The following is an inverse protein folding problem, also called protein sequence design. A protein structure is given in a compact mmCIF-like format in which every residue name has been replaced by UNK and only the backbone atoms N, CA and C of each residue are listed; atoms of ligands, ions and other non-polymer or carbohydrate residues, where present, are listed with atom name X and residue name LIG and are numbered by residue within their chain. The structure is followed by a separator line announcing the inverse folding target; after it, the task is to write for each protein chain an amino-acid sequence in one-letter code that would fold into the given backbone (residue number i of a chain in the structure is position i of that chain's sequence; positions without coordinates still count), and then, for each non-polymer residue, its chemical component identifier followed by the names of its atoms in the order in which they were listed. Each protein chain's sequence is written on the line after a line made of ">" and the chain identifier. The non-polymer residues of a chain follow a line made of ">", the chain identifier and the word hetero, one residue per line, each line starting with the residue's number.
data_IF_154275579354
#
_entry.id   IF_154275579354
#
_cell.length_a   1.000
_cell.length_b   1.000
_cell.length_c   1.000
_cell.angle_alpha   90.00
_cell.angle_beta   90.00
_cell.angle_gamma   90.00
#
_symmetry.space_group_name_H-M   'P 1'
#
loop_
_entity.id
_entity.type
_entity.pdbx_description
1 polymer ?
#
# COMPACT_ATOMS: atom_id res chain seq x y z
N UNK A 1 10.05 29.29 -30.17
CA UNK A 1 10.11 27.71 -30.46
C UNK A 1 9.37 27.51 -28.88
N UNK A 2 7.79 27.32 -29.40
CA UNK A 2 6.99 26.91 -27.82
C UNK A 2 6.94 25.52 -27.67
N UNK A 3 7.80 25.16 -26.48
CA UNK A 3 7.43 23.76 -26.57
C UNK A 3 5.73 23.19 -25.52
N UNK A 4 5.28 22.86 -26.26
CA UNK A 4 3.55 22.56 -26.07
C UNK A 4 3.34 22.10 -24.80
N UNK A 5 2.26 22.91 -24.10
CA UNK A 5 1.83 22.23 -23.03
C UNK A 5 1.89 20.66 -23.03
N UNK A 6 1.49 19.80 -24.04
CA UNK A 6 1.83 18.85 -24.60
C UNK A 6 3.20 18.15 -23.83
N UNK A 7 4.32 18.82 -23.36
CA UNK A 7 5.31 18.27 -23.42
C UNK A 7 5.74 18.04 -21.14
N UNK A 8 4.62 19.20 -21.04
CA UNK A 8 4.74 19.56 -19.44
C UNK A 8 3.98 17.80 -19.36
N UNK A 9 2.70 17.48 -20.02
CA UNK A 9 2.18 16.45 -19.60
C UNK A 9 2.66 14.79 -19.72
N UNK A 10 4.01 14.91 -20.73
CA UNK A 10 5.02 13.98 -21.26
C UNK A 10 6.56 13.78 -19.85
N UNK A 11 6.67 14.89 -19.55
CA UNK A 11 7.58 15.07 -18.12
C UNK A 11 7.22 13.96 -17.59
N UNK A 12 7.46 12.46 -17.25
CA UNK A 12 6.92 11.61 -16.29
C UNK A 12 6.55 11.54 -15.12
N UNK A 13 5.72 12.00 -14.70
CA UNK A 13 5.08 11.84 -13.46
C UNK A 13 5.62 10.43 -12.32
N UNK A 14 7.17 11.03 -12.41
CA UNK A 14 7.45 10.02 -11.22
C UNK A 14 7.07 9.70 -9.87
N UNK A 15 6.53 10.74 -9.26
CA UNK A 15 5.45 10.37 -8.57
C UNK A 15 4.02 9.96 -8.72
N UNK A 16 3.65 8.36 -8.49
CA UNK A 16 2.86 8.14 -8.86
C UNK A 16 1.77 7.69 -7.67
N UNK A 17 0.24 7.65 -7.62
CA UNK A 17 -1.10 7.05 -7.24
C UNK A 17 -0.94 5.48 -7.42
N UNK A 18 -0.46 4.67 -6.76
CA UNK A 18 -0.45 3.37 -6.68
C UNK A 18 -1.72 2.65 -6.04
N UNK A 19 -2.31 1.73 -6.80
CA UNK A 19 -2.95 0.80 -5.43
C UNK A 19 -2.26 -0.49 -5.39
N UNK A 20 -2.47 -1.24 -4.03
CA UNK A 20 -1.90 -2.58 -3.57
C UNK A 20 -2.52 -3.16 -3.26
N UNK A 21 -2.58 -4.60 -2.99
CA UNK A 21 -3.28 -5.62 -2.21
C UNK A 21 -2.28 -6.29 -1.11
N UNK A 22 -2.29 -6.48 0.24
CA UNK A 22 -1.42 -6.63 1.14
C UNK A 22 -2.19 -7.58 1.93
N UNK A 23 -1.46 -8.66 2.55
CA UNK A 23 -2.21 -9.20 3.11
C UNK A 23 -1.73 -9.37 4.80
N UNK A 24 -2.68 -9.11 6.11
CA UNK A 24 -2.11 -8.47 7.49
C UNK A 24 -2.63 -9.87 7.94
N UNK A 25 -1.67 -10.70 8.20
CA UNK A 25 -2.02 -11.20 9.23
C UNK A 25 -2.83 -11.01 10.55
N UNK A 26 -3.24 -11.59 11.35
CA UNK A 26 -3.74 -11.08 12.72
C UNK A 26 -3.73 -12.01 13.71
N UNK A 27 -3.25 -12.21 14.83
CA UNK A 27 -3.27 -13.39 15.78
C UNK A 27 -4.56 -13.31 16.63
N UNK A 28 -4.78 -14.87 16.84
CA UNK A 28 -6.33 -15.00 17.91
C UNK A 28 -6.15 -13.93 19.06
N UNK A 29 -5.43 -13.57 19.76
CA UNK A 29 -5.53 -12.83 20.74
C UNK A 29 -5.79 -11.45 20.56
N UNK A 30 -5.57 -11.12 19.43
CA UNK A 30 -5.96 -9.95 19.51
C UNK A 30 -7.20 -9.32 18.10
N UNK A 31 -7.85 -10.50 17.97
CA UNK A 31 -9.26 -10.52 17.57
C UNK A 31 -10.28 -10.12 18.46
N UNK A 32 -10.16 -8.74 18.76
CA UNK A 32 -11.41 -8.65 19.44
C UNK A 32 -12.67 -8.57 18.79
N UNK A 33 -13.89 -8.75 19.62
CA UNK A 33 -15.47 -8.97 18.47
C UNK A 33 -15.82 -7.55 17.91
N UNK A 34 -15.43 -6.52 18.52
CA UNK A 34 -15.67 -5.47 18.57
C UNK A 34 -15.28 -4.85 16.98
N UNK A 35 -16.06 -4.35 16.00
CA UNK A 35 -14.98 -4.27 14.68
C UNK A 35 -14.02 -2.74 14.60
N UNK A 36 -14.63 -1.96 15.54
CA UNK A 36 -13.65 -0.86 15.92
C UNK A 36 -12.46 -0.97 16.43
N UNK A 37 -12.11 -2.21 17.28
CA UNK A 37 -10.95 -3.03 17.85
C UNK A 37 -10.03 -3.67 16.71
N UNK A 38 -10.53 -4.22 15.73
CA UNK A 38 -10.48 -5.33 14.74
C UNK A 38 -9.55 -4.32 13.82
N UNK A 39 -10.21 -3.46 13.19
CA UNK A 39 -9.78 -2.20 12.45
C UNK A 39 -8.35 -1.71 13.11
N UNK A 40 -8.47 -0.92 13.96
CA UNK A 40 -7.19 -0.87 14.64
C UNK A 40 -5.83 -1.24 14.52
N UNK A 41 -6.06 -2.57 14.66
CA UNK A 41 -4.47 -3.72 14.46
C UNK A 41 -4.27 -3.32 13.06
N UNK A 42 -5.21 -3.76 12.28
CA UNK A 42 -4.63 -4.03 11.05
C UNK A 42 -4.42 -2.58 10.33
N UNK A 43 -4.68 -1.57 10.52
CA UNK A 43 -4.29 -0.29 10.17
C UNK A 43 -3.24 -0.09 10.96
N UNK A 44 -2.43 -0.71 11.65
CA UNK A 44 -1.24 -0.51 12.64
C UNK A 44 -0.04 -1.14 11.79
N UNK A 45 -0.85 -2.57 11.87
CA UNK A 45 0.43 -3.31 11.33
C UNK A 45 0.51 -3.39 9.92
N UNK A 46 -0.56 -2.74 8.90
CA UNK A 46 -0.27 -2.70 7.55
C UNK A 46 0.85 -1.22 7.52
N UNK A 47 0.62 0.17 8.57
CA UNK A 47 1.45 0.90 8.14
C UNK A 47 2.93 0.50 8.65
N UNK A 48 3.46 -0.29 9.53
CA UNK A 48 4.26 -0.76 9.41
C UNK A 48 5.57 -1.75 8.60
N UNK A 49 4.37 -2.76 8.27
CA UNK A 49 4.62 -3.18 7.09
C UNK A 49 5.07 -2.69 5.97
N UNK A 50 4.14 -1.45 5.72
CA UNK A 50 4.91 -0.49 4.38
C UNK A 50 6.05 0.65 4.88
N UNK A 51 6.27 0.94 6.08
CA UNK A 51 7.48 1.71 6.40
C UNK A 51 8.71 0.74 6.36
N UNK A 52 8.60 -1.00 6.39
CA UNK A 52 9.68 -1.62 6.85
C UNK A 52 9.79 -1.83 5.24
N UNK A 53 9.42 -1.86 3.54
CA UNK A 53 9.26 -1.85 2.93
C UNK A 53 9.65 -1.24 1.76
N UNK A 54 10.65 -0.75 1.01
CA UNK A 54 10.95 0.97 1.22
C UNK A 54 10.93 0.59 -0.39
N UNK A 55 11.09 -0.51 -1.34
CA UNK A 55 10.67 -0.10 -2.75
C UNK A 55 10.30 -1.17 -3.33
N UNK A 56 9.99 -1.78 -4.89
CA UNK A 56 9.85 -2.68 -5.76
C UNK A 56 10.10 -2.15 -6.94
N UNK A 57 10.60 -3.45 -8.04
CA UNK A 57 10.97 -3.20 -9.53
C UNK A 57 9.54 -2.23 -9.97
N UNK A 58 8.14 -3.08 -9.54
CA UNK A 58 7.21 -2.27 -10.38
C UNK A 58 6.80 -1.14 -10.01
N UNK A 59 6.82 -0.97 -8.93
CA UNK A 59 6.27 0.53 -7.97
C UNK A 59 7.14 1.32 -7.60
N UNK A 60 8.34 1.06 -7.60
CA UNK A 60 9.70 2.10 -7.36
C UNK A 60 9.79 2.48 -6.01
N UNK A 61 9.99 3.40 -5.13
CA UNK A 61 10.08 3.94 -3.78
C UNK A 61 8.49 4.08 -3.22
N UNK A 62 8.77 3.00 -1.99
CA UNK A 62 6.93 3.59 -1.54
C UNK A 62 7.56 5.06 -0.21
N UNK A 63 6.54 5.89 -0.94
CA UNK A 63 6.64 7.03 0.85
C UNK A 63 5.59 7.22 1.29
N UNK A 64 4.48 7.22 1.01
CA UNK A 64 3.30 7.04 1.82
C UNK A 64 1.92 6.79 1.19
N UNK A 65 1.32 5.93 2.88
CA UNK A 65 -0.22 5.18 2.30
C UNK A 65 -1.09 7.11 1.94
N UNK A 66 -1.92 6.85 0.90
CA UNK A 66 -3.10 7.42 1.26
C UNK A 66 -4.45 7.56 1.75
N UNK A 67 -4.86 6.04 1.53
CA UNK A 67 -5.65 5.57 1.70
C UNK A 67 -6.17 3.82 2.00
N UNK A 68 -7.10 3.37 2.76
CA UNK A 68 -7.13 2.29 2.84
C UNK A 68 -8.15 1.90 2.50
N UNK A 69 -8.74 1.58 1.27
CA UNK A 69 -9.52 1.03 0.77
C UNK A 69 -10.44 0.30 0.32
N UNK A 70 -10.15 -1.22 1.25
CA UNK A 70 -10.64 -2.43 1.44
C UNK A 70 -10.30 -2.87 2.20
N UNK A 71 -11.06 -3.59 3.11
CA UNK A 71 -10.26 -4.89 4.32
C UNK A 71 -11.43 -5.63 3.29
N UNK A 72 -11.17 -7.35 2.84
CA UNK A 72 -11.66 -8.15 2.49
C UNK A 72 -11.99 -9.04 4.04
N UNK A 73 -12.96 -9.82 3.89
CA UNK A 73 -13.25 -10.71 4.69
C UNK A 73 -11.68 -11.84 4.99
N UNK A 74 -11.68 -11.54 6.41
CA UNK A 74 -10.56 -12.68 6.84
C UNK A 74 -10.52 -14.36 6.85
N UNK A 75 -9.67 -14.57 6.26
CA UNK A 75 -9.27 -16.10 5.92
C UNK A 75 -8.46 -16.98 6.87
N UNK A 76 -8.81 -17.86 7.81
CA UNK A 76 -8.31 -18.20 8.96
C UNK A 76 -7.35 -19.19 8.55
N UNK A 77 -5.81 -18.99 9.18
CA UNK A 77 -4.69 -19.95 8.42
C UNK A 77 -4.95 -21.39 9.75
N UNK A 78 -5.09 -22.49 8.41
CA UNK A 78 -5.31 -24.03 9.32
C UNK A 78 -3.57 -24.13 9.88
N UNK A 79 -4.04 -24.80 11.04
CA UNK A 79 -2.80 -24.87 12.08
C UNK A 79 -2.42 -23.49 13.15
N UNK A 80 -2.59 -22.27 12.42
CA UNK A 80 -1.76 -20.75 13.38
C UNK A 80 -3.12 -20.41 13.98
N UNK A 81 -4.14 -20.44 13.40
CA UNK A 81 -5.69 -20.15 14.06
C UNK A 81 -5.85 -18.00 13.68
N UNK A 82 -4.21 -18.26 13.31
CA UNK A 82 -4.17 -16.36 12.35
C UNK A 82 -5.10 -16.33 11.61
N UNK A 83 -5.37 -14.86 11.53
CA UNK A 83 -6.51 -14.80 10.83
C UNK A 83 -6.33 -13.38 10.14
N UNK A 84 -5.80 -13.97 8.35
CA UNK A 84 -4.75 -13.36 7.15
C UNK A 84 -6.43 -12.45 6.74
N UNK A 85 -6.25 -10.85 6.83
CA UNK A 85 -6.89 -9.85 5.89
C UNK A 85 -6.56 -9.44 4.87
N UNK A 86 -6.73 -9.91 3.83
CA UNK A 86 -6.23 -8.81 2.52
C UNK A 86 -7.14 -7.73 2.59
N UNK A 87 -6.35 -6.32 2.19
CA UNK A 87 -6.27 -5.14 2.39
C UNK A 87 -5.42 -4.87 1.00
N UNK A 88 -6.88 -3.98 0.59
CA UNK A 88 -6.43 -3.12 -0.31
C UNK A 88 -6.52 -1.57 -0.05
N UNK A 89 -5.17 -0.72 -0.47
CA UNK A 89 -4.65 0.17 -0.11
C UNK A 89 -4.59 1.51 -1.49
N UNK A 90 -4.37 2.29 -1.43
CA UNK A 90 -3.49 3.52 -2.10
C UNK A 90 -2.61 4.40 -1.44
N UNK A 91 -1.09 4.05 -2.22
CA UNK A 91 0.20 5.14 -1.90
C UNK A 91 0.59 6.00 -2.99
N UNK A 92 0.97 6.74 -2.36
CA UNK A 92 2.30 7.24 -3.65
C UNK A 92 3.78 6.79 -3.36
N UNK A 93 3.71 6.50 -4.93
CA UNK A 93 5.02 5.71 -4.98
C UNK A 93 6.10 6.71 -5.70
N UNK A 94 7.42 6.53 -6.23
CA UNK A 94 8.52 6.93 -6.67
C UNK A 94 9.15 6.18 -7.47
N UNK A 95 9.04 6.90 -8.89
CA UNK A 95 9.71 5.95 -9.58
C UNK A 95 10.48 6.45 -10.89
N UNK A 96 11.85 6.26 -11.06
CA UNK A 96 12.65 6.79 -12.16
C UNK A 96 12.33 5.84 -12.97
N UNK A 97 12.27 6.81 -14.22
CA UNK A 97 12.40 6.04 -15.68
C UNK A 97 13.61 6.78 -16.26
N UNK A 98 14.11 5.70 -17.06
CA UNK A 98 15.43 6.17 -18.03
C UNK A 98 15.25 7.44 -18.46
N UNK A 99 15.93 7.95 -18.93
CA UNK A 99 15.84 9.47 -19.27
C UNK A 99 15.23 10.56 -19.18
N UNK A 100 14.31 10.80 -17.63
CA UNK A 100 14.30 11.27 -16.78
C UNK A 100 14.91 12.14 -16.21
N UNK A 101 14.74 13.54 -15.66
CA UNK A 101 15.63 14.50 -14.90
C UNK A 101 15.78 14.39 -13.78
N UNK A 102 16.16 13.83 -12.55
CA UNK A 102 15.83 14.41 -11.32
C UNK A 102 16.38 15.17 -10.31
#
# INVERSE_FOLDING_TARGET
>A
MSFSEDYRQTLGKMFLKSQLSWNIAIPPEELHLDELKLKKPIYVRRLAEFAEKKATEEFGYFLAVTTVDKIREGIVRQHSGEVVFPVDFSCITFKVFTGEVL
#
